data_IF_653289365793
#
_entry.id   IF_653289365793
#
_cell.length_a   1.000
_cell.length_b   1.000
_cell.length_c   1.000
_cell.angle_alpha   90.00
_cell.angle_beta   90.00
_cell.angle_gamma   90.00
#
_symmetry.space_group_name_H-M   'P 1'
#
loop_
_entity.id
_entity.type
_entity.pdbx_description
1 polymer ?
#
# COMPACT_ATOMS: atom_id res chain seq x y z
N UNK A 1 -12.17 27.25 49.14
CA UNK A 1 -11.14 26.85 48.60
C UNK A 1 -12.03 26.31 47.09
N UNK A 2 -12.91 26.70 46.25
CA UNK A 2 -13.77 26.17 45.27
C UNK A 2 -13.02 26.19 44.23
N UNK A 3 -12.67 24.32 43.68
CA UNK A 3 -12.11 23.87 42.48
C UNK A 3 -13.33 23.91 41.56
N UNK A 4 -13.19 24.81 40.48
CA UNK A 4 -13.61 24.75 39.12
C UNK A 4 -13.30 23.70 38.48
N UNK A 5 -14.38 23.08 38.09
CA UNK A 5 -14.38 22.07 36.78
C UNK A 5 -14.82 22.90 35.98
N UNK A 6 -13.89 22.69 34.45
CA UNK A 6 -14.13 23.51 33.88
C UNK A 6 -14.79 22.15 32.94
N UNK A 7 -15.17 21.85 32.41
CA UNK A 7 -15.64 20.75 31.39
C UNK A 7 -14.91 20.82 30.20
N UNK A 8 -14.50 19.88 29.82
CA UNK A 8 -13.83 19.16 28.46
C UNK A 8 -14.88 19.18 27.42
N UNK A 9 -15.19 20.67 26.70
CA UNK A 9 -15.91 20.70 25.67
C UNK A 9 -16.10 19.89 24.37
N UNK A 10 -16.99 18.52 24.54
CA UNK A 10 -17.62 17.54 23.50
C UNK A 10 -18.08 18.27 22.37
N UNK A 11 -16.83 18.42 21.58
CA UNK A 11 -17.18 18.91 20.37
C UNK A 11 -18.04 18.33 19.37
N UNK A 12 -19.13 18.81 19.45
CA UNK A 12 -20.12 18.51 18.98
C UNK A 12 -20.09 18.35 17.50
N UNK A 13 -20.57 17.12 17.20
CA UNK A 13 -20.66 16.63 15.54
C UNK A 13 -21.15 17.81 15.38
N UNK A 14 -21.25 19.06 14.53
CA UNK A 14 -21.90 19.58 13.89
C UNK A 14 -22.37 19.39 12.69
N UNK A 15 -23.60 18.70 12.66
CA UNK A 15 -24.44 17.83 11.75
C UNK A 15 -24.87 18.87 10.62
N UNK A 16 -23.73 19.09 9.69
CA UNK A 16 -23.97 19.74 8.52
C UNK A 16 -24.46 18.85 7.43
N UNK A 17 -26.05 18.95 7.16
CA UNK A 17 -27.11 18.79 6.49
C UNK A 17 -27.19 19.79 5.59
N UNK A 18 -25.90 20.43 5.47
CA UNK A 18 -25.79 21.39 3.47
C UNK A 18 -26.41 19.88 2.69
N UNK A 19 -27.65 20.27 2.11
CA UNK A 19 -27.87 19.18 1.18
C UNK A 19 -27.20 19.23 -0.15
N UNK A 20 -26.17 17.67 0.36
CA UNK A 20 -25.50 17.45 -0.22
C UNK A 20 -25.57 16.87 -2.73
N UNK A 21 -25.66 18.44 -3.42
CA UNK A 21 -25.55 17.99 -4.01
C UNK A 21 -25.57 17.11 -5.21
N UNK A 22 -24.47 15.66 -4.97
CA UNK A 22 -24.27 14.81 -5.57
C UNK A 22 -25.90 13.98 -5.42
N UNK A 23 -26.30 13.93 -4.25
CA UNK A 23 -27.51 12.89 -4.10
C UNK A 23 -28.86 13.19 -4.97
N UNK A 24 -29.29 14.33 -4.97
CA UNK A 24 -30.66 15.06 -6.09
C UNK A 24 -30.57 15.89 -7.62
N UNK A 25 -29.09 16.19 -7.56
CA UNK A 25 -28.42 17.59 -8.38
C UNK A 25 -27.52 16.50 -10.09
N UNK A 26 -27.13 15.48 -9.52
CA UNK A 26 -26.43 14.71 -10.12
C UNK A 26 -26.91 13.08 -10.02
N UNK A 27 -26.59 12.32 -11.35
CA UNK A 27 -26.81 10.84 -11.77
C UNK A 27 -25.81 10.04 -10.71
N UNK A 28 -24.70 10.77 -9.91
CA UNK A 28 -23.85 9.87 -9.70
C UNK A 28 -24.51 9.23 -8.38
N UNK A 29 -25.74 9.77 -7.59
CA UNK A 29 -26.85 8.70 -6.70
C UNK A 29 -27.34 7.36 -7.42
N UNK A 30 -26.98 7.40 -8.52
CA UNK A 30 -27.28 5.84 -9.17
C UNK A 30 -26.22 4.91 -9.00
N UNK A 31 -24.81 5.56 -8.97
CA UNK A 31 -23.91 4.94 -8.98
C UNK A 31 -23.45 4.48 -7.51
N UNK A 32 -24.30 5.02 -6.66
CA UNK A 32 -23.90 4.86 -5.17
C UNK A 32 -24.65 4.21 -4.58
N UNK A 33 -26.21 3.65 -5.39
CA UNK A 33 -27.78 2.90 -5.34
C UNK A 33 -27.01 1.90 -5.66
N UNK A 34 -26.36 1.40 -6.74
CA UNK A 34 -25.73 0.18 -7.20
C UNK A 34 -25.05 -0.58 -6.35
N UNK A 35 -24.11 0.15 -5.58
CA UNK A 35 -22.67 -0.84 -4.90
C UNK A 35 -23.48 -1.73 -3.84
N UNK A 36 -23.11 -2.91 -4.12
CA UNK A 36 -23.53 -3.63 -3.39
C UNK A 36 -24.86 -4.59 -3.23
N UNK A 37 -24.88 -4.10 -4.78
CA UNK A 37 -26.22 -4.66 -5.01
C UNK A 37 -25.88 -5.75 -5.92
N UNK A 38 -26.75 -6.85 -6.11
CA UNK A 38 -26.63 -7.76 -7.34
C UNK A 38 -26.87 -7.36 -8.79
N UNK A 39 -26.45 -7.92 -9.71
CA UNK A 39 -26.43 -7.43 -10.64
C UNK A 39 -27.99 -7.27 -11.36
N UNK A 40 -28.63 -8.47 -11.38
CA UNK A 40 -30.47 -8.52 -10.99
C UNK A 40 -31.03 -7.23 -10.62
N UNK A 41 -30.81 -6.53 -9.48
CA UNK A 41 -31.10 -5.32 -8.24
C UNK A 41 -31.47 -4.38 -9.46
N UNK A 42 -33.07 -4.06 -9.39
CA UNK A 42 -33.87 -2.73 -10.13
C UNK A 42 -32.33 -1.59 -9.55
N UNK A 43 -32.09 -0.93 -9.18
CA UNK A 43 -30.57 -0.19 -8.95
C UNK A 43 -29.79 -0.05 -9.87
N UNK A 44 -29.61 -1.58 -10.10
CA UNK A 44 -28.25 -1.53 -10.98
C UNK A 44 -28.72 -1.62 -12.83
N UNK A 45 -29.93 -1.95 -12.65
CA UNK A 45 -30.98 -1.81 -14.00
C UNK A 45 -31.52 -0.70 -14.42
N UNK A 46 -31.17 0.49 -13.30
CA UNK A 46 -31.17 1.82 -13.57
C UNK A 46 -30.00 2.56 -14.35
N UNK A 47 -29.15 1.84 -13.40
CA UNK A 47 -27.34 2.38 -13.86
C UNK A 47 -27.34 2.18 -14.85
N UNK A 48 -27.34 0.72 -15.29
CA UNK A 48 -27.37 0.10 -16.87
C UNK A 48 -28.01 1.26 -17.88
N UNK A 49 -29.28 1.21 -17.54
CA UNK A 49 -30.27 2.14 -18.79
C UNK A 49 -29.40 3.81 -18.89
N UNK A 50 -28.70 4.55 -17.46
CA UNK A 50 -28.50 5.62 -17.35
C UNK A 50 -27.50 5.54 -18.33
N UNK A 51 -26.66 4.15 -18.32
CA UNK A 51 -25.63 3.93 -19.40
C UNK A 51 -25.85 3.86 -21.08
N UNK A 52 -27.02 3.33 -21.06
CA UNK A 52 -27.42 3.15 -22.55
C UNK A 52 -27.97 2.19 -22.57
N UNK A 53 -28.46 1.11 -22.04
CA UNK A 53 -28.82 -0.17 -21.88
C UNK A 53 -27.49 -0.85 -22.37
N UNK A 54 -27.45 -1.93 -23.07
CA UNK A 54 -26.27 -3.02 -22.98
C UNK A 54 -25.10 -2.42 -23.36
N UNK A 55 -24.15 -3.58 -22.42
CA UNK A 55 -22.82 -3.01 -22.25
C UNK A 55 -22.14 -3.11 -23.69
N UNK A 56 -20.87 -2.14 -24.23
CA UNK A 56 -20.18 -2.08 -25.34
C UNK A 56 -18.98 -3.48 -25.73
N UNK A 57 -18.69 -3.41 -24.33
CA UNK A 57 -17.94 -5.02 -24.30
C UNK A 57 -18.02 -5.22 -22.74
N UNK A 58 -17.93 -6.61 -22.84
CA UNK A 58 -17.92 -7.45 -21.52
C UNK A 58 -16.12 -7.88 -21.72
N UNK A 59 -15.75 -7.86 -20.73
CA UNK A 59 -14.28 -8.02 -20.21
C UNK A 59 -14.49 -9.90 -19.63
N UNK A 60 -13.73 -10.85 -19.58
CA UNK A 60 -14.11 -12.09 -19.62
C UNK A 60 -14.29 -11.78 -18.08
N UNK A 61 -14.74 -13.26 -17.31
CA UNK A 61 -14.74 -13.30 -16.08
C UNK A 61 -13.39 -13.79 -15.50
N UNK A 62 -12.38 -13.22 -14.67
CA UNK A 62 -11.16 -13.93 -13.75
C UNK A 62 -11.31 -13.98 -12.52
N UNK A 63 -10.40 -15.13 -11.84
CA UNK A 63 -9.82 -15.13 -10.76
C UNK A 63 -9.52 -14.52 -9.87
N UNK A 64 -9.74 -13.71 -8.83
CA UNK A 64 -8.59 -13.08 -7.98
C UNK A 64 -8.47 -12.95 -6.74
N UNK A 65 -7.09 -13.25 -6.37
CA UNK A 65 -6.78 -13.53 -5.12
C UNK A 65 -6.89 -14.84 -4.76
N UNK A 66 -6.47 -15.32 -3.83
CA UNK A 66 -6.99 -16.53 -2.92
C UNK A 66 -7.14 -16.38 -1.41
N UNK A 67 -9.11 -17.26 -0.79
CA UNK A 67 -9.86 -17.91 -1.99
C UNK A 67 -9.88 -17.14 -2.92
N UNK A 68 -10.44 -17.96 -4.40
CA UNK A 68 -10.61 -17.27 -5.41
C UNK A 68 -12.26 -16.27 -5.30
N UNK A 69 -12.28 -15.07 -5.99
CA UNK A 69 -13.58 -14.34 -6.63
C UNK A 69 -13.38 -14.10 -7.60
N UNK A 70 -14.55 -14.13 -8.11
CA UNK A 70 -14.73 -13.75 -9.69
C UNK A 70 -14.85 -12.02 -9.56
N UNK A 71 -14.31 -12.34 -10.90
CA UNK A 71 -14.17 -10.32 -11.03
C UNK A 71 -14.74 -10.53 -12.53
N UNK A 72 -15.20 -9.77 -12.93
CA UNK A 72 -16.14 -8.95 -14.14
C UNK A 72 -16.34 -7.76 -14.57
N UNK A 73 -15.71 -6.40 -15.47
CA UNK A 73 -16.20 -5.74 -16.12
C UNK A 73 -17.45 -5.82 -17.17
N UNK A 74 -18.34 -4.61 -17.13
CA UNK A 74 -19.38 -4.40 -17.91
C UNK A 74 -19.05 -3.14 -18.63
N UNK A 75 -18.77 -2.94 -19.42
CA UNK A 75 -18.20 -1.26 -20.18
C UNK A 75 -19.07 -1.02 -21.09
N UNK A 76 -19.69 0.41 -21.21
CA UNK A 76 -20.63 0.81 -22.03
C UNK A 76 -20.13 2.01 -22.94
N UNK A 77 -21.17 2.22 -23.97
CA UNK A 77 -21.05 3.01 -25.01
C UNK A 77 -20.35 4.42 -24.45
N UNK A 78 -21.08 4.95 -23.36
CA UNK A 78 -21.50 6.21 -22.56
C UNK A 78 -20.08 6.53 -22.20
N UNK A 79 -18.91 5.82 -21.21
CA UNK A 79 -18.37 5.90 -20.90
C UNK A 79 -18.05 5.46 -19.50
N UNK A 80 -19.57 4.90 -19.11
CA UNK A 80 -19.64 3.95 -17.97
C UNK A 80 -18.73 2.58 -17.76
N UNK A 81 -18.60 2.12 -16.57
CA UNK A 81 -18.11 0.67 -16.05
C UNK A 81 -18.46 0.39 -14.87
N UNK A 82 -19.44 -0.74 -14.98
CA UNK A 82 -19.76 -1.35 -13.76
C UNK A 82 -18.71 -2.77 -13.87
N UNK A 83 -18.34 -2.69 -12.50
CA UNK A 83 -17.09 -3.66 -12.06
C UNK A 83 -17.87 -4.93 -10.81
N UNK A 84 -17.95 -6.09 -11.08
CA UNK A 84 -19.09 -7.15 -10.53
C UNK A 84 -17.88 -7.95 -10.20
N UNK A 85 -18.03 -8.00 -8.77
CA UNK A 85 -17.42 -8.99 -7.68
C UNK A 85 -18.35 -10.11 -7.11
N UNK A 86 -18.43 -11.83 -7.97
CA UNK A 86 -18.97 -12.52 -7.31
C UNK A 86 -20.78 -12.19 -7.70
N UNK A 87 -21.05 -11.48 -8.89
CA UNK A 87 -22.05 -11.18 -8.84
C UNK A 87 -22.72 -9.57 -8.50
N UNK A 88 -21.78 -9.15 -7.54
CA UNK A 88 -22.29 -8.05 -6.47
C UNK A 88 -21.30 -6.30 -7.22
N UNK A 89 -21.90 -5.14 -7.27
CA UNK A 89 -21.26 -4.62 -7.98
C UNK A 89 -20.13 -3.87 -6.73
N UNK A 90 -19.05 -3.86 -7.21
CA UNK A 90 -18.11 -3.64 -6.13
C UNK A 90 -17.82 -2.23 -6.46
N UNK A 91 -17.50 -2.00 -8.01
CA UNK A 91 -17.15 -0.33 -8.32
C UNK A 91 -17.97 0.14 -9.35
N UNK A 92 -18.10 1.36 -9.71
CA UNK A 92 -18.80 1.90 -10.89
C UNK A 92 -17.63 2.91 -11.69
N UNK A 93 -17.45 2.44 -12.40
CA UNK A 93 -15.90 3.68 -12.98
C UNK A 93 -16.89 5.04 -14.13
N UNK A 94 -16.36 6.14 -13.67
CA UNK A 94 -17.44 7.07 -15.12
C UNK A 94 -16.16 7.28 -15.49
N UNK A 95 -15.22 7.00 -16.93
CA UNK A 95 -14.25 7.37 -17.75
C UNK A 95 -14.24 8.34 -18.70
N UNK A 96 -13.84 9.70 -17.83
CA UNK A 96 -13.95 10.89 -18.96
C UNK A 96 -13.46 10.89 -20.09
N UNK A 97 -12.21 10.29 -20.77
CA UNK A 97 -11.42 9.82 -21.75
C UNK A 97 -11.83 8.60 -22.41
N UNK A 98 -12.01 8.57 -23.88
CA UNK A 98 -11.92 7.10 -23.98
C UNK A 98 -10.47 6.26 -23.63
N UNK A 99 -11.15 4.75 -23.76
CA UNK A 99 -10.83 4.04 -23.37
C UNK A 99 -11.29 2.70 -24.29
N UNK A 100 -9.77 1.42 -24.13
CA UNK A 100 -10.38 0.77 -25.18
C UNK A 100 -11.78 -0.24 -25.52
N UNK A 101 -11.93 -0.23 -26.43
CA UNK A 101 -13.31 -1.15 -26.45
C UNK A 101 -14.96 0.75 -26.39
N UNK A 102 -14.15 1.28 -26.08
CA UNK A 102 -15.15 2.74 -26.29
C UNK A 102 -14.48 4.02 -26.60
N UNK A 103 -15.09 4.41 -27.19
CA UNK A 103 -14.45 5.55 -28.17
C UNK A 103 -14.59 7.17 -27.98
N UNK A 104 -15.71 7.22 -26.83
CA UNK A 104 -15.91 8.35 -26.13
C UNK A 104 -15.97 8.26 -24.56
N UNK A 105 -15.64 9.47 -24.26
CA UNK A 105 -15.36 9.46 -22.66
C UNK A 105 -17.05 9.88 -22.35
N UNK A 106 -17.48 9.73 -20.73
CA UNK A 106 -18.79 10.45 -20.34
C UNK A 106 -18.73 11.66 -20.35
N UNK A 107 -19.93 12.75 -20.56
CA UNK A 107 -20.18 13.70 -20.27
C UNK A 107 -20.16 14.32 -18.71
N UNK A 108 -19.39 15.12 -18.41
CA UNK A 108 -19.19 15.28 -16.88
C UNK A 108 -20.45 16.44 -16.35
N UNK A 109 -20.76 17.09 -17.15
CA UNK A 109 -21.91 17.83 -17.21
C UNK A 109 -22.80 17.47 -17.05
N UNK A 110 -23.31 16.40 -18.23
CA UNK A 110 -24.26 15.32 -17.93
C UNK A 110 -24.34 14.64 -16.52
N UNK A 111 -23.24 14.09 -16.25
CA UNK A 111 -22.84 13.49 -14.83
C UNK A 111 -23.13 14.09 -13.48
N UNK A 112 -22.19 15.42 -13.59
CA UNK A 112 -22.22 15.19 -12.32
C UNK A 112 -22.44 16.89 -11.98
N UNK A 113 -22.84 17.66 -13.22
CA UNK A 113 -23.20 19.17 -13.30
C UNK A 113 -21.84 20.12 -13.12
N UNK A 114 -20.81 19.35 -13.59
CA UNK A 114 -19.40 20.04 -13.65
C UNK A 114 -19.29 20.76 -14.79
N UNK A 115 -19.20 22.10 -15.40
CA UNK A 115 -18.72 22.74 -16.65
C UNK A 115 -16.64 22.23 -16.99
N UNK A 116 -16.24 21.93 -15.55
CA UNK A 116 -14.75 21.49 -15.65
C UNK A 116 -14.35 20.62 -14.79
N UNK A 117 -13.67 19.87 -15.14
CA UNK A 117 -12.56 18.27 -14.04
C UNK A 117 -11.61 19.03 -13.27
N UNK A 118 -11.39 20.00 -12.95
CA UNK A 118 -10.50 20.49 -11.58
C UNK A 118 -11.38 20.24 -10.54
N UNK A 119 -10.62 20.03 -9.45
CA UNK A 119 -10.92 19.00 -8.07
C UNK A 119 -11.59 20.32 -7.59
N UNK A 120 -11.41 21.56 -7.27
CA UNK A 120 -12.29 22.76 -6.89
C UNK A 120 -13.69 22.68 -7.79
N UNK A 121 -13.69 22.97 -8.98
CA UNK A 121 -15.30 22.55 -9.75
C UNK A 121 -15.83 21.57 -9.53
N UNK A 122 -15.14 20.44 -9.47
CA UNK A 122 -15.72 19.20 -8.63
C UNK A 122 -16.31 19.31 -7.58
N UNK A 123 -15.88 19.52 -6.50
CA UNK A 123 -15.85 20.13 -5.08
C UNK A 123 -17.49 20.72 -5.17
N UNK A 124 -17.18 21.78 -5.68
CA UNK A 124 -18.42 22.70 -6.05
C UNK A 124 -19.47 22.09 -6.64
N UNK A 125 -19.59 21.62 -7.50
CA UNK A 125 -20.66 20.93 -8.39
C UNK A 125 -21.36 19.57 -7.46
N UNK A 126 -20.36 18.79 -6.30
CA UNK A 126 -20.38 17.16 -5.71
C UNK A 126 -21.40 17.98 -4.47
N UNK A 127 -20.93 19.09 -4.02
CA UNK A 127 -21.45 19.92 -2.51
C UNK A 127 -20.72 19.52 -1.45
N UNK A 128 -19.46 18.38 -1.64
CA UNK A 128 -19.08 17.45 -0.45
C UNK A 128 -18.17 17.89 0.09
N UNK A 129 -17.31 16.81 0.97
CA UNK A 129 -15.97 16.89 1.46
C UNK A 129 -14.95 16.44 0.75
N UNK A 130 -13.15 17.10 0.05
CA UNK A 130 -12.35 15.95 -0.41
C UNK A 130 -11.93 15.60 1.17
N UNK A 131 -11.04 14.48 0.57
CA UNK A 131 -10.05 13.73 0.77
C UNK A 131 -8.65 13.73 0.11
N UNK A 132 -7.95 12.74 0.43
CA UNK A 132 -6.73 12.18 -0.15
C UNK A 132 -6.25 10.59 0.23
N UNK A 133 -6.40 10.45 -0.66
CA UNK A 133 -5.87 8.71 -0.33
C UNK A 133 -4.13 9.01 -0.57
N UNK A 134 -3.40 8.22 0.36
CA UNK A 134 -1.73 8.37 0.48
C UNK A 134 -1.40 9.73 0.10
N UNK A 135 -0.01 9.74 -0.73
CA UNK A 135 0.63 11.27 -1.23
C UNK A 135 -0.18 11.82 -2.40
N UNK A 136 -1.26 11.86 -2.95
CA UNK A 136 -2.02 13.10 -3.54
C UNK A 136 -3.21 12.26 -4.31
N UNK A 137 -3.97 11.21 -3.84
CA UNK A 137 -4.99 10.75 -5.09
C UNK A 137 -6.28 11.16 -4.35
N UNK A 138 -7.03 12.65 -5.27
CA UNK A 138 -8.16 12.96 -4.46
C UNK A 138 -9.52 11.91 -4.26
N UNK A 139 -9.98 12.22 -3.45
CA UNK A 139 -11.23 11.56 -3.70
C UNK A 139 -12.64 12.68 -2.67
N UNK A 140 -13.64 11.89 -2.85
CA UNK A 140 -15.07 12.84 -2.67
C UNK A 140 -15.66 11.87 -1.47
N UNK A 141 -16.35 11.91 -0.25
CA UNK A 141 -17.03 11.05 0.41
C UNK A 141 -18.83 11.36 -0.03
N UNK A 142 -19.47 10.24 -0.33
CA UNK A 142 -20.66 10.35 -1.07
C UNK A 142 -21.66 8.98 0.13
N UNK A 143 -21.63 9.71 1.48
CA UNK A 143 -22.28 9.13 2.40
C UNK A 143 -21.44 8.35 2.84
N UNK A 144 -21.72 6.44 2.43
CA UNK A 144 -20.85 5.52 2.71
C UNK A 144 -20.19 5.50 1.60
N UNK A 145 -19.92 5.77 0.81
CA UNK A 145 -19.31 5.42 -0.56
C UNK A 145 -18.34 6.24 -1.13
N UNK A 146 -16.87 6.44 -2.16
CA UNK A 146 -16.52 6.85 -2.22
C UNK A 146 -16.13 7.47 -3.81
N UNK A 147 -15.64 8.56 -3.85
CA UNK A 147 -15.54 8.79 -5.10
C UNK A 147 -13.92 9.25 -5.68
N UNK A 148 -13.48 8.45 -6.22
CA UNK A 148 -11.51 8.44 -6.10
C UNK A 148 -11.81 9.33 -7.85
N UNK A 149 -10.87 10.16 -7.81
CA UNK A 149 -10.22 10.58 -9.22
C UNK A 149 -9.32 10.34 -9.63
N UNK A 150 -9.02 9.55 -10.65
CA UNK A 150 -7.74 9.85 -11.20
C UNK A 150 -7.53 10.36 -12.47
N UNK A 151 -6.53 11.49 -12.18
CA UNK A 151 -5.71 12.34 -13.03
C UNK A 151 -4.55 11.95 -13.24
N UNK A 152 -4.05 12.21 -14.85
CA UNK A 152 -3.30 11.85 -15.43
C UNK A 152 -1.79 12.40 -14.62
N UNK A 153 -1.13 11.22 -14.77
CA UNK A 153 0.65 11.05 -13.59
C UNK A 153 -0.15 11.15 -11.97
N UNK A 154 -1.15 11.04 -11.58
CA UNK A 154 -1.51 11.34 -10.16
C UNK A 154 -1.46 12.38 -9.68
N UNK A 155 -1.31 13.78 -10.59
CA UNK A 155 -1.06 15.44 -10.45
C UNK A 155 -1.75 15.97 -11.00
N UNK A 156 -1.80 17.05 -11.25
CA UNK A 156 -2.47 18.31 -11.96
C UNK A 156 -4.38 18.44 -12.08
N UNK A 157 -4.77 18.21 -11.14
CA UNK A 157 -5.79 17.93 -10.24
C UNK A 157 -6.11 19.27 -10.20
N UNK A 158 -5.70 20.37 -10.30
CA UNK A 158 -5.85 21.91 -10.63
C UNK A 158 -5.73 22.56 -12.05
N UNK A 159 -5.49 21.67 -13.27
CA UNK A 159 -5.51 21.51 -14.64
C UNK A 159 -6.38 21.30 -14.86
N UNK A 160 -7.43 21.98 -16.13
CA UNK A 160 -8.20 21.48 -16.94
C UNK A 160 -7.72 20.04 -18.20
N UNK A 161 -8.94 19.00 -18.35
CA UNK A 161 -8.59 18.25 -19.07
C UNK A 161 -7.42 17.00 -18.70
N UNK A 162 -7.01 16.80 -17.36
CA UNK A 162 -6.39 16.27 -16.62
C UNK A 162 -7.46 15.09 -16.21
N UNK A 163 -7.96 14.94 -15.97
CA UNK A 163 -9.25 14.22 -15.15
C UNK A 163 -9.47 12.91 -16.23
N UNK A 164 -8.87 11.70 -15.57
CA UNK A 164 -8.97 10.40 -16.61
C UNK A 164 -10.03 10.20 -16.15
N UNK A 165 -10.51 9.06 -14.95
CA UNK A 165 -11.50 8.77 -14.80
C UNK A 165 -12.48 8.82 -12.90
N UNK A 166 -13.63 8.79 -12.52
CA UNK A 166 -13.91 9.21 -11.59
C UNK A 166 -14.36 7.67 -10.86
N UNK A 167 -13.77 6.73 -10.11
CA UNK A 167 -14.29 5.64 -9.40
C UNK A 167 -14.84 5.39 -8.13
N UNK A 168 -16.41 5.10 -8.20
CA UNK A 168 -17.15 4.96 -6.96
C UNK A 168 -17.11 3.92 -6.29
N UNK A 169 -16.75 3.52 -5.21
CA UNK A 169 -16.90 2.50 -4.27
C UNK A 169 -16.99 2.59 -3.44
N UNK A 170 -17.26 1.76 -2.23
CA UNK A 170 -17.50 1.42 -0.72
C UNK A 170 -15.79 1.33 -0.12
N UNK A 171 -14.74 1.62 -1.02
CA UNK A 171 -13.44 1.59 -0.84
C UNK A 171 -12.62 2.77 -0.57
N UNK A 172 -12.69 3.81 0.72
CA UNK A 172 -12.05 4.60 1.46
C UNK A 172 -10.47 4.72 0.53
N UNK A 173 -10.02 5.46 -0.07
CA UNK A 173 -8.99 5.35 -1.40
C UNK A 173 -7.95 5.74 -0.25
N UNK A 174 -6.86 5.21 -0.45
CA UNK A 174 -5.28 5.40 0.74
C UNK A 174 -5.68 4.61 2.11
N UNK A 175 -6.65 3.65 1.62
CA UNK A 175 -7.39 2.89 3.32
C UNK A 175 -7.40 1.36 2.79
N UNK A 176 -7.93 1.43 2.09
CA UNK A 176 -8.40 -0.27 1.37
C UNK A 176 -8.05 -0.13 0.14
N UNK A 177 -8.24 -1.57 -0.31
CA UNK A 177 -7.92 -2.00 -1.58
C UNK A 177 -9.12 -1.61 -2.86
N UNK A 178 -8.57 -1.21 -3.90
CA UNK A 178 -9.41 -0.48 -4.96
C UNK A 178 -9.64 -1.46 -5.84
N UNK A 179 -11.39 -1.75 -5.98
CA UNK A 179 -11.69 -3.06 -6.69
C UNK A 179 -11.02 -2.99 -8.33
N UNK A 180 -10.89 -1.93 -8.63
CA UNK A 180 -11.00 -1.49 -10.04
C UNK A 180 -9.12 -2.20 -10.42
N UNK A 181 -8.63 -1.91 -8.91
CA UNK A 181 -6.88 -2.46 -9.07
C UNK A 181 -7.06 -4.27 -9.67
N UNK A 182 -8.04 -4.56 -9.48
CA UNK A 182 -8.31 -6.34 -10.05
C UNK A 182 -7.57 -6.65 -11.12
N UNK A 183 -7.85 -5.61 -12.37
CA UNK A 183 -7.77 -5.96 -13.61
C UNK A 183 -6.23 -4.88 -14.11
N UNK A 184 -5.74 -4.86 -13.05
CA UNK A 184 -4.44 -4.32 -13.17
C UNK A 184 -3.40 -5.21 -14.21
N UNK A 185 -2.76 -4.97 -15.39
CA UNK A 185 -2.16 -5.49 -16.07
C UNK A 185 -0.91 -6.07 -15.68
N UNK A 186 -0.11 -5.34 -14.28
CA UNK A 186 0.92 -5.73 -13.51
C UNK A 186 0.74 -7.03 -12.79
N UNK A 187 -0.03 -6.85 -12.25
CA UNK A 187 -0.66 -7.88 -10.80
C UNK A 187 -1.56 -8.58 -11.11
N UNK A 188 -2.37 -8.30 -11.71
CA UNK A 188 -3.91 -8.98 -11.85
C UNK A 188 -3.82 -10.40 -12.04
N UNK A 189 -3.15 -10.60 -13.32
CA UNK A 189 -2.79 -12.05 -13.59
C UNK A 189 -1.63 -13.06 -13.36
N UNK A 190 -0.67 -12.59 -12.02
CA UNK A 190 0.10 -13.12 -11.46
C UNK A 190 -0.17 -14.86 -10.86
N UNK A 191 -1.05 -14.81 -10.43
CA UNK A 191 -1.70 -16.14 -9.37
C UNK A 191 -2.08 -17.24 -10.68
N UNK A 192 -1.14 -18.75 -10.61
CA UNK A 192 -1.58 -19.31 -11.31
C UNK A 192 -2.38 -20.44 -11.01
N UNK A 193 -3.48 -20.95 -11.61
CA UNK A 193 -4.30 -21.70 -11.40
C UNK A 193 -3.72 -22.92 -11.22
N UNK A 194 -4.04 -24.26 -10.79
CA UNK A 194 -4.05 -25.63 -11.01
C UNK A 194 -5.46 -26.17 -11.58
N UNK A 195 -5.73 -27.45 -11.39
CA UNK A 195 -7.08 -28.22 -11.15
C UNK A 195 -7.86 -27.96 -10.70
N UNK A 196 -9.49 -27.57 -10.76
CA UNK A 196 -9.73 -27.01 -10.01
C UNK A 196 -10.02 -25.63 -9.21
N UNK A 197 -9.51 -24.73 -10.18
CA UNK A 197 -9.10 -23.43 -10.06
C UNK A 197 -8.49 -23.23 -8.51
N UNK A 198 -8.33 -24.16 -8.01
CA UNK A 198 -7.14 -24.12 -6.78
C UNK A 198 -5.65 -23.29 -7.36
N UNK A 199 -5.08 -22.74 -6.35
CA UNK A 199 -4.31 -21.72 -6.29
C UNK A 199 -2.31 -22.93 -6.35
N UNK A 200 -1.53 -22.73 -7.91
CA UNK A 200 -1.14 -23.35 -7.71
C UNK A 200 0.23 -23.23 -6.98
N UNK A 201 0.67 -23.11 -6.01
CA UNK A 201 1.85 -22.46 -5.20
C UNK A 201 3.25 -22.01 -5.46
N UNK A 202 3.53 -23.07 -5.94
CA UNK A 202 5.11 -23.16 -6.55
C UNK A 202 5.26 -22.34 -7.94
N UNK A 203 3.99 -22.60 -8.85
CA UNK A 203 4.26 -21.67 -10.03
C UNK A 203 3.77 -19.88 -9.47
N UNK A 204 2.76 -19.95 -8.93
CA UNK A 204 2.71 -18.61 -8.57
C UNK A 204 3.81 -18.17 -7.72
N UNK A 205 4.64 -18.99 -6.76
CA UNK A 205 5.72 -18.02 -6.27
C UNK A 205 7.14 -17.67 -7.34
N UNK A 206 6.95 -19.02 -8.59
CA UNK A 206 7.61 -18.37 -9.57
C UNK A 206 7.41 -17.16 -10.30
N UNK A 207 5.90 -17.21 -10.94
CA UNK A 207 5.23 -15.73 -11.76
C UNK A 207 5.33 -14.48 -10.64
N UNK A 208 5.46 -14.77 -9.19
CA UNK A 208 5.68 -13.17 -8.65
C UNK A 208 7.12 -13.03 -8.40
N UNK A 209 7.97 -14.37 -8.23
CA UNK A 209 9.32 -14.01 -8.41
C UNK A 209 10.13 -13.25 -9.85
N UNK A 210 9.43 -13.64 -10.68
CA UNK A 210 9.87 -12.82 -12.43
C UNK A 210 9.49 -11.84 -12.40
N UNK A 211 8.06 -11.44 -11.60
CA UNK A 211 8.04 -9.78 -11.57
C UNK A 211 8.22 -8.76 -10.40
N UNK A 212 9.02 -9.81 -9.51
CA UNK A 212 10.10 -9.18 -8.65
C UNK A 212 11.38 -8.92 -9.29
N UNK A 213 11.99 -9.73 -10.44
CA UNK A 213 13.04 -9.13 -11.30
C UNK A 213 13.24 -7.94 -12.24
N UNK A 214 11.63 -8.55 -12.62
CA UNK A 214 11.76 -7.60 -13.89
C UNK A 214 10.84 -6.15 -13.29
N UNK A 215 11.29 -5.90 -12.06
CA UNK A 215 11.13 -4.49 -11.41
C UNK A 215 9.38 -3.92 -11.10
N UNK A 216 8.32 -5.55 -11.72
CA UNK A 216 6.93 -4.79 -11.81
C UNK A 216 6.04 -4.91 -10.70
N UNK A 217 7.07 -5.87 -9.01
CA UNK A 217 6.97 -5.99 -8.23
C UNK A 217 7.73 -5.82 -7.68
N UNK A 218 7.31 -4.95 -5.95
CA UNK A 218 8.55 -4.82 -4.98
C UNK A 218 8.26 -5.54 -3.94
N UNK A 219 9.36 -6.58 -3.55
CA UNK A 219 9.43 -6.47 -2.01
C UNK A 219 9.45 -5.88 -0.93
N UNK A 220 9.08 -6.24 0.41
CA UNK A 220 8.63 -5.28 1.63
C UNK A 220 9.73 -6.18 2.52
N UNK A 221 11.09 -5.22 2.38
CA UNK A 221 12.18 -5.68 3.44
C UNK A 221 11.57 -6.46 4.68
N UNK A 222 10.75 -5.63 5.46
CA UNK A 222 10.08 -5.98 6.58
C UNK A 222 9.31 -6.95 6.83
N UNK A 223 9.08 -8.03 5.58
CA UNK A 223 7.91 -9.20 5.82
C UNK A 223 9.40 -10.86 5.37
N UNK A 224 8.74 -11.74 4.97
CA UNK A 224 9.95 -12.91 4.89
C UNK A 224 10.05 -12.36 3.18
N UNK A 225 11.68 -12.90 2.97
CA UNK A 225 11.49 -12.35 1.97
C UNK A 225 10.54 -13.87 0.53
N UNK A 226 10.19 -13.33 -0.81
CA UNK A 226 9.72 -14.19 -1.25
C UNK A 226 10.27 -15.92 -1.57
N UNK A 227 11.88 -15.65 -1.99
CA UNK A 227 12.34 -16.91 -1.80
C UNK A 227 12.36 -17.60 -0.97
N UNK A 228 12.21 -17.45 0.24
CA UNK A 228 12.18 -17.82 1.84
C UNK A 228 10.57 -18.44 2.04
N UNK A 229 9.79 -17.97 1.69
CA UNK A 229 8.44 -18.28 1.81
C UNK A 229 8.33 -20.10 1.97
N UNK A 230 8.59 -20.60 0.73
CA UNK A 230 8.62 -21.92 0.90
C UNK A 230 9.08 -23.00 2.09
N UNK A 231 10.40 -22.91 1.90
CA UNK A 231 11.10 -23.34 2.85
C UNK A 231 10.79 -23.46 4.42
N UNK A 232 10.50 -22.00 4.44
CA UNK A 232 9.74 -21.82 6.26
C UNK A 232 8.69 -22.25 6.29
N UNK A 233 7.57 -22.29 5.70
CA UNK A 233 6.58 -22.96 5.62
C UNK A 233 6.31 -24.50 5.99
N UNK A 234 7.73 -25.29 4.97
CA UNK A 234 7.46 -26.49 4.99
C UNK A 234 8.28 -26.59 5.93
N UNK A 235 9.15 -25.72 7.09
CA UNK A 235 9.95 -26.29 8.02
C UNK A 235 8.68 -26.38 9.24
N UNK A 236 7.93 -25.66 9.00
CA UNK A 236 6.37 -25.66 10.46
C UNK A 236 7.12 -25.03 11.23
N UNK A 237 8.25 -24.45 11.20
CA UNK A 237 8.36 -23.82 12.61
C UNK A 237 7.69 -22.32 13.35
N UNK A 238 7.10 -22.00 12.05
CA UNK A 238 6.04 -20.37 12.32
C UNK A 238 4.58 -21.10 11.89
N UNK A 239 3.79 -20.39 12.56
CA UNK A 239 2.32 -20.25 12.48
C UNK A 239 1.76 -20.20 10.98
N UNK A 240 2.55 -18.84 10.63
CA UNK A 240 2.15 -18.08 9.62
C UNK A 240 3.47 -17.68 8.74
N UNK A 241 3.98 -17.97 7.74
CA UNK A 241 5.08 -17.45 6.94
C UNK A 241 4.29 -16.55 5.41
N UNK A 242 4.48 -15.44 5.75
CA UNK A 242 3.91 -14.56 4.93
C UNK A 242 4.95 -13.48 4.09
N UNK A 243 4.93 -12.72 3.02
CA UNK A 243 5.69 -11.88 2.03
C UNK A 243 4.46 -11.07 1.19
N UNK A 244 5.03 -10.03 1.44
CA UNK A 244 4.21 -8.84 0.81
C UNK A 244 5.25 -7.90 -0.40
N UNK A 245 4.39 -7.75 -1.60
CA UNK A 245 4.66 -7.58 -2.83
C UNK A 245 3.98 -6.47 -3.50
N UNK A 246 4.77 -5.29 -3.24
CA UNK A 246 3.69 -3.92 -3.89
C UNK A 246 4.28 -3.85 -5.52
N UNK A 247 2.51 -4.07 -6.17
CA UNK A 247 2.70 -3.23 -7.95
C UNK A 247 3.35 -2.13 -7.62
N UNK A 248 3.99 -2.07 -8.81
CA UNK A 248 4.57 0.01 -9.14
C UNK A 248 3.82 0.49 -9.86
N UNK A 249 2.84 -0.42 -10.53
CA UNK A 249 1.77 0.31 -11.41
C UNK A 249 0.48 1.00 -10.13
N UNK A 250 -0.35 -0.27 -9.46
CA UNK A 250 -1.65 -0.14 -9.08
C UNK A 250 -1.36 -0.49 -7.25
N UNK A 251 0.24 0.29 -6.79
CA UNK A 251 0.16 0.28 -5.49
C UNK A 251 -0.30 -0.66 -4.33
N UNK A 252 -1.39 -1.58 -4.99
CA UNK A 252 -1.59 -2.90 -4.35
C UNK A 252 -0.96 -3.27 -3.76
N UNK A 253 -0.59 -4.09 -2.28
CA UNK A 253 0.02 -5.00 -1.68
C UNK A 253 -0.57 -6.08 -1.82
N UNK A 254 0.04 -7.18 -2.33
CA UNK A 254 -0.11 -8.88 -2.59
C UNK A 254 0.42 -9.23 -1.28
N UNK A 255 -0.52 -10.13 -0.47
CA UNK A 255 0.15 -10.57 0.52
C UNK A 255 0.07 -11.94 0.36
N UNK A 256 1.27 -12.52 0.30
CA UNK A 256 1.20 -13.98 0.00
C UNK A 256 0.96 -14.94 1.72
N UNK A 257 0.06 -15.48 1.90
CA UNK A 257 0.33 -16.07 3.59
C UNK A 257 -0.33 -17.49 3.43
N UNK A 258 1.26 -18.10 3.89
CA UNK A 258 1.05 -19.95 4.26
C UNK A 258 0.90 -19.96 5.33
N UNK A 259 -0.28 -20.07 5.84
CA UNK A 259 -0.35 -20.58 7.72
C UNK A 259 -0.38 -22.07 7.56
N UNK A 260 0.35 -22.57 9.17
CA UNK A 260 1.42 -23.81 9.43
C UNK A 260 -0.54 -25.10 9.09
N UNK A 261 -0.43 -25.87 8.45
CA UNK A 261 -1.39 -26.93 8.35
C UNK A 261 -3.09 -26.53 7.47
N UNK A 262 -2.83 -25.17 6.95
CA UNK A 262 -4.13 -24.67 6.41
C UNK A 262 -3.59 -24.07 4.95
N UNK A 263 -4.59 -23.95 4.41
CA UNK A 263 -4.30 -23.65 3.06
C UNK A 263 -4.20 -22.37 2.65
N UNK A 264 -3.39 -22.54 1.19
CA UNK A 264 -2.57 -20.82 0.86
C UNK A 264 -3.49 -19.72 0.87
N UNK A 265 -3.32 -18.18 1.34
CA UNK A 265 -4.31 -17.44 0.63
C UNK A 265 -3.41 -16.27 0.25
N UNK A 266 -3.98 -15.35 -0.49
CA UNK A 266 -3.14 -14.38 -1.18
C UNK A 266 -4.11 -13.03 -1.42
N UNK A 267 -4.04 -12.23 -0.55
CA UNK A 267 -4.80 -11.03 -0.13
C UNK A 267 -4.29 -9.75 -1.05
N UNK A 268 -5.26 -9.09 -1.55
CA UNK A 268 -4.89 -7.93 -2.16
C UNK A 268 -5.42 -7.28 -1.30
N UNK A 269 -4.25 -5.81 -0.56
CA UNK A 269 -4.62 -4.64 0.05
C UNK A 269 -3.99 -3.43 0.27
N UNK A 270 -4.36 -2.42 0.95
CA UNK A 270 -3.74 -1.15 1.17
C UNK A 270 -2.81 -1.60 1.60
N UNK A 271 -1.50 -0.55 1.57
CA UNK A 271 -0.44 -0.72 2.33
C UNK A 271 -0.80 -0.56 4.12
N UNK A 272 -1.35 0.37 4.12
CA UNK A 272 -1.96 0.53 5.62
C UNK A 272 -2.39 -0.67 6.27
N UNK A 273 -3.36 -1.27 5.86
CA UNK A 273 -4.10 -2.60 6.17
C UNK A 273 -2.90 -3.94 5.97
N UNK A 274 -2.09 -3.73 5.03
CA UNK A 274 -0.51 -4.35 5.51
C UNK A 274 0.10 -4.67 6.27
N UNK A 275 0.66 -3.78 6.35
CA UNK A 275 1.60 -3.23 7.67
C UNK A 275 0.94 -3.34 9.13
N UNK A 276 -0.17 -3.86 9.32
CA UNK A 276 -1.24 -4.09 10.20
C UNK A 276 -1.42 -5.96 10.42
N UNK A 277 -1.04 -6.19 9.43
CA UNK A 277 -1.04 -7.86 9.84
C UNK A 277 -0.42 -8.71 10.20
N UNK A 278 -0.33 -9.63 10.84
CA UNK A 278 0.07 -10.23 12.34
C UNK A 278 1.57 -10.87 11.33
N UNK A 279 2.57 -11.26 12.14
CA UNK A 279 3.75 -11.56 11.88
C UNK A 279 4.64 -12.12 13.24
N UNK A 280 4.76 -13.29 13.48
CA UNK A 280 5.57 -14.28 14.44
C UNK A 280 7.34 -13.51 14.09
N UNK A 281 8.02 -13.78 14.84
CA UNK A 281 9.28 -13.59 14.28
C UNK A 281 10.58 -14.91 13.59
N UNK A 282 10.76 -14.54 12.66
CA UNK A 282 11.52 -15.64 12.01
C UNK A 282 12.26 -16.33 12.61
N UNK A 283 12.32 -17.81 12.56
CA UNK A 283 13.74 -18.65 13.34
C UNK A 283 14.88 -18.14 12.27
N UNK A 284 15.57 -18.63 13.31
CA UNK A 284 17.51 -18.65 12.37
C UNK A 284 17.44 -19.33 11.65
N UNK A 285 17.63 -18.92 10.11
CA UNK A 285 18.59 -19.64 8.98
C UNK A 285 18.92 -21.24 9.20
N UNK A 286 19.43 -21.90 10.52
CA UNK A 286 19.86 -22.80 10.06
C UNK A 286 18.98 -23.40 10.50
N UNK A 287 17.78 -23.06 11.42
CA UNK A 287 16.79 -24.28 11.46
C UNK A 287 15.90 -24.93 9.96
N UNK A 288 16.06 -24.46 8.68
CA UNK A 288 14.98 -24.35 8.06
C UNK A 288 15.64 -23.98 6.26
N UNK A 289 17.06 -23.69 6.51
CA UNK A 289 17.46 -23.12 5.03
C UNK A 289 18.29 -24.15 4.92
N UNK A 290 18.35 -24.20 3.09
CA UNK A 290 19.89 -25.15 2.82
C UNK A 290 20.86 -24.36 2.95
N UNK A 291 21.88 -25.42 2.90
CA UNK A 291 23.29 -25.26 2.97
C UNK A 291 23.95 -23.82 2.33
N UNK A 292 23.25 -23.19 1.15
CA UNK A 292 23.18 -22.20 0.26
C UNK A 292 22.86 -20.79 1.07
N UNK A 293 21.34 -21.09 1.55
CA UNK A 293 20.73 -19.97 2.10
C UNK A 293 21.35 -19.70 3.36
N UNK A 294 21.83 -20.76 4.13
CA UNK A 294 22.74 -20.45 5.55
C UNK A 294 23.79 -19.68 5.50
N UNK A 295 25.04 -20.02 4.37
CA UNK A 295 26.00 -19.25 3.76
C UNK A 295 25.75 -18.38 3.56
N UNK A 296 24.64 -17.54 2.23
CA UNK A 296 24.13 -16.60 2.36
C UNK A 296 23.91 -15.89 3.56
N UNK A 297 23.12 -15.99 4.31
CA UNK A 297 22.91 -15.13 5.45
C UNK A 297 23.81 -14.96 6.29
N UNK A 298 24.74 -15.74 6.74
CA UNK A 298 26.02 -15.75 7.30
C UNK A 298 27.14 -14.45 6.86
N UNK A 299 26.65 -14.06 5.51
CA UNK A 299 27.59 -12.83 4.54
C UNK A 299 26.54 -11.65 4.37
N UNK A 300 25.32 -11.81 5.01
CA UNK A 300 24.33 -10.42 5.02
C UNK A 300 24.90 -9.98 6.04
N UNK A 301 23.74 -8.45 6.15
CA UNK A 301 23.89 -7.80 7.13
C UNK A 301 22.85 -8.32 8.34
N UNK A 302 23.25 -8.54 9.44
CA UNK A 302 22.34 -8.80 10.73
C UNK A 302 22.25 -8.19 12.00
N UNK A 303 21.45 -8.10 12.23
CA UNK A 303 21.10 -7.08 13.42
C UNK A 303 22.19 -7.77 14.79
N UNK A 304 22.46 -6.60 15.79
CA UNK A 304 23.15 -6.56 16.89
C UNK A 304 22.47 -6.23 17.98
N UNK A 305 22.37 -4.79 17.88
CA UNK A 305 21.72 -4.11 18.91
C UNK A 305 20.80 -3.46 18.87
N UNK A 306 19.79 -2.18 19.50
CA UNK A 306 19.28 -1.34 19.38
C UNK A 306 18.74 -0.35 20.28
N UNK A 307 18.41 0.71 20.42
CA UNK A 307 17.77 2.00 21.25
C UNK A 307 16.28 2.22 20.40
N UNK A 308 15.34 1.89 20.94
CA UNK A 308 14.08 1.99 20.57
C UNK A 308 13.81 3.14 19.54
N UNK A 309 13.41 3.57 18.66
CA UNK A 309 13.20 4.91 17.98
C UNK A 309 14.18 5.39 17.91
N UNK A 310 15.24 5.18 18.19
CA UNK A 310 16.63 6.17 18.02
C UNK A 310 17.51 5.23 17.15
N UNK A 311 18.21 4.29 17.27
CA UNK A 311 19.01 3.62 16.50
C UNK A 311 19.30 2.38 16.64
N UNK A 312 19.91 1.67 15.32
CA UNK A 312 19.62 0.17 15.52
C UNK A 312 21.66 0.39 15.11
N UNK A 313 21.79 -1.13 15.60
CA UNK A 313 23.51 -1.14 15.29
C UNK A 313 23.46 -2.49 14.25
N UNK A 314 23.91 -2.65 13.29
CA UNK A 314 24.38 -3.81 12.38
C UNK A 314 25.46 -4.04 12.18
N UNK A 315 25.50 -5.55 11.54
CA UNK A 315 26.89 -5.93 11.35
C UNK A 315 27.21 -6.72 10.00
N UNK A 316 27.85 -6.42 9.14
CA UNK A 316 27.56 -7.06 7.65
C UNK A 316 29.55 -7.16 7.96
N UNK A 317 30.06 -8.62 7.86
CA UNK A 317 31.17 -8.93 7.37
C UNK A 317 32.37 -8.93 8.60
N UNK A 318 31.80 -8.61 9.91
CA UNK A 318 32.42 -8.17 10.85
C UNK A 318 32.56 -6.87 10.96
N UNK A 319 31.57 -6.05 10.25
CA UNK A 319 32.22 -4.56 10.28
C UNK A 319 30.92 -3.81 10.48
N UNK A 320 31.14 -3.02 11.99
CA UNK A 320 29.94 -2.76 12.50
C UNK A 320 29.69 -1.26 11.55
N UNK A 321 27.78 -1.43 11.82
CA UNK A 321 27.02 -0.22 11.22
C UNK A 321 26.62 0.66 12.29
N UNK A 322 26.32 1.82 11.94
CA UNK A 322 24.95 2.74 13.27
C UNK A 322 24.12 3.31 11.90
N UNK A 323 22.97 2.85 12.05
CA UNK A 323 21.68 3.48 10.96
C UNK A 323 21.06 4.17 12.90
N UNK A 324 21.20 5.65 12.61
CA UNK A 324 21.01 6.80 13.46
C UNK A 324 19.78 7.56 13.00
N UNK A 325 18.64 7.34 13.41
CA UNK A 325 17.67 8.62 13.26
C UNK A 325 18.10 9.87 13.74
N UNK A 326 17.58 11.16 12.73
CA UNK A 326 17.95 12.36 13.16
C UNK A 326 16.71 13.13 11.77
N UNK A 327 16.38 14.25 13.00
CA UNK A 327 15.21 14.95 12.33
C UNK A 327 15.55 16.15 10.81
N UNK A 328 15.36 16.04 10.18
CA UNK A 328 14.94 17.05 9.08
C UNK A 328 14.44 18.57 9.37
N UNK A 329 13.68 18.75 9.65
CA UNK A 329 12.78 19.39 10.31
C UNK A 329 11.10 19.25 10.91
N UNK A 330 9.97 19.79 11.28
CA UNK A 330 9.35 19.63 11.94
C UNK A 330 8.41 18.52 11.32
N UNK A 331 8.10 18.17 10.44
CA UNK A 331 7.72 17.57 9.30
C UNK A 331 8.35 16.08 8.75
N UNK A 332 9.43 16.02 8.92
CA UNK A 332 10.25 14.92 8.57
C UNK A 332 11.52 14.48 8.89
N UNK A 333 11.79 13.23 9.47
CA UNK A 333 12.64 12.05 9.53
C UNK A 333 13.31 11.50 8.48
N UNK A 334 14.73 11.44 9.10
CA UNK A 334 15.25 10.35 8.49
C UNK A 334 16.16 9.35 9.07
N UNK A 335 17.41 8.42 8.47
CA UNK A 335 18.79 8.14 9.34
C UNK A 335 19.69 8.20 8.68
N UNK A 336 20.97 7.87 8.79
CA UNK A 336 22.15 7.88 8.75
C UNK A 336 23.07 6.53 9.27
N UNK A 337 23.13 5.69 7.81
CA UNK A 337 24.08 4.53 7.92
C UNK A 337 25.83 5.19 7.96
N UNK A 338 26.18 4.99 9.26
CA UNK A 338 27.73 5.08 9.60
C UNK A 338 27.91 4.02 10.15
N UNK A 339 29.64 3.98 9.33
CA UNK A 339 30.42 2.92 9.63
C UNK A 339 31.17 3.40 10.70
N UNK A 340 31.32 2.31 12.17
CA UNK A 340 32.28 2.54 13.35
C UNK A 340 33.65 2.24 12.71
N UNK A 341 34.30 3.89 13.13
CA UNK A 341 35.80 3.89 13.29
C UNK A 341 36.65 3.05 14.04
N UNK A 342 37.98 2.89 13.92
CA UNK A 342 38.52 2.19 15.43
C UNK A 342 38.12 2.75 16.45
N UNK A 343 38.49 3.82 16.58
CA UNK A 343 38.23 4.54 17.79
C UNK A 343 36.92 4.59 18.27
N UNK A 344 35.47 4.55 17.65
CA UNK A 344 33.88 4.31 17.89
C UNK A 344 34.33 2.64 18.22
N UNK A 345 34.69 1.56 17.65
CA UNK A 345 34.93 0.58 17.95
C UNK A 345 35.01 0.38 19.25
N UNK A 346 36.53 0.84 19.33
CA UNK A 346 37.30 0.94 21.24
C UNK A 346 36.54 1.34 21.53
N UNK A 347 35.89 2.17 21.65
CA UNK A 347 35.00 2.73 22.54
C UNK A 347 33.55 1.77 22.81
N UNK A 348 32.69 1.92 21.54
CA UNK A 348 32.13 0.72 21.99
C UNK A 348 32.18 -0.67 22.98
N UNK A 349 33.64 -0.85 22.38
CA UNK A 349 33.65 -2.34 23.32
C UNK A 349 34.18 -2.11 24.53
N UNK A 350 34.72 -0.50 25.38
CA UNK A 350 34.71 -0.48 26.60
C UNK A 350 33.05 -0.19 27.27
N UNK A 351 32.43 0.88 26.49
CA UNK A 351 31.12 1.07 27.00
C UNK A 351 29.78 0.59 26.77
N UNK A 352 29.74 -0.17 25.35
CA UNK A 352 28.86 -0.35 25.00
C UNK A 352 27.75 -0.09 24.18
N UNK A 353 26.45 -0.63 24.88
CA UNK A 353 25.00 0.38 24.10
C UNK A 353 25.21 1.95 24.86
N UNK A 354 25.72 2.19 25.89
CA UNK A 354 26.00 3.60 26.15
C UNK A 354 26.63 4.97 25.20
N UNK A 355 27.77 4.33 24.42
CA UNK A 355 28.38 5.18 23.82
C UNK A 355 27.62 5.19 22.62
N UNK A 356 27.00 3.87 22.19
CA UNK A 356 25.96 4.49 21.06
C UNK A 356 25.01 4.90 21.18
N UNK A 357 24.30 5.10 22.32
CA UNK A 357 23.19 6.15 22.29
C UNK A 357 24.01 7.63 22.56
N UNK A 358 25.18 7.47 22.76
CA UNK A 358 25.58 9.21 23.01
C UNK A 358 26.13 9.33 21.50
N UNK A 359 26.72 8.76 20.90
CA UNK A 359 27.24 8.62 19.42
C UNK A 359 25.94 8.89 18.32
N UNK A 360 24.88 8.18 18.20
CA UNK A 360 23.37 8.63 17.67
C UNK A 360 22.95 10.04 17.89
N UNK A 361 22.99 10.34 19.49
CA UNK A 361 22.69 11.82 19.85
C UNK A 361 23.49 12.70 18.99
N UNK A 362 24.68 12.57 18.68
CA UNK A 362 25.96 13.38 18.02
C UNK A 362 24.99 13.43 16.77
N UNK A 363 25.05 12.20 16.19
CA UNK A 363 24.65 12.71 14.71
C UNK A 363 23.24 13.28 14.79
N UNK A 364 22.29 12.99 15.36
CA UNK A 364 20.85 14.02 15.32
C UNK A 364 21.17 15.20 15.72
N UNK A 365 21.94 15.65 16.23
CA UNK A 365 22.20 17.03 16.70
C UNK A 365 22.96 17.89 15.62
N UNK A 366 24.06 16.70 15.10
CA UNK A 366 24.93 17.40 13.94
C UNK A 366 24.23 16.94 12.63
N UNK A 367 23.03 17.03 12.35
CA UNK A 367 21.98 16.80 11.06
C UNK A 367 22.95 16.74 9.76
N UNK A 368 22.92 15.34 9.68
CA UNK A 368 23.52 14.85 8.19
C UNK A 368 22.89 15.27 7.08
N UNK A 369 21.63 15.63 7.33
CA UNK A 369 21.31 16.36 5.80
C UNK A 369 22.23 17.97 5.54
N UNK A 370 22.44 18.63 6.18
CA UNK A 370 23.67 19.69 5.80
C UNK A 370 24.68 19.38 5.78
N UNK A 371 25.18 20.57 4.73
CA UNK A 371 26.18 20.49 3.52
C UNK A 371 27.96 20.35 4.41
N UNK A 372 28.03 21.19 6.02
CA UNK A 372 28.46 21.54 6.86
C UNK A 372 28.70 20.38 7.65
N UNK A 373 27.89 19.72 7.96
CA UNK A 373 27.94 18.36 9.15
C UNK A 373 28.93 17.66 8.46
N UNK A 374 29.98 17.27 9.80
CA UNK A 374 31.01 16.41 10.10
C UNK A 374 30.50 15.14 9.51
N UNK A 375 28.78 14.72 10.02
CA UNK A 375 28.64 12.97 8.93
C UNK A 375 28.34 13.05 7.75
N UNK A 376 27.89 14.02 6.89
CA UNK A 376 27.09 14.24 6.11
C UNK A 376 28.35 13.43 5.18
N UNK A 377 29.46 13.37 5.03
CA UNK A 377 30.58 12.60 4.62
C UNK A 377 30.51 10.82 5.03
N UNK A 378 30.19 10.81 5.89
CA UNK A 378 30.03 9.20 6.78
C UNK A 378 28.74 8.41 6.69
N UNK A 379 27.77 9.12 6.05
CA UNK A 379 26.24 8.92 5.93
C UNK A 379 26.46 7.86 4.83
N UNK A 380 26.28 6.91 4.41
CA UNK A 380 26.53 5.98 3.60
C UNK A 380 24.71 5.83 2.57
N UNK A 381 23.86 6.16 3.29
CA UNK A 381 22.63 6.35 2.45
C UNK A 381 22.80 7.24 1.25
N UNK A 382 23.51 8.25 1.23
CA UNK A 382 24.47 9.74 0.39
C UNK A 382 25.04 9.10 -0.88
N UNK A 383 25.52 7.86 -0.40
CA UNK A 383 25.83 7.00 -1.50
C UNK A 383 25.58 6.38 -2.76
N UNK A 384 25.68 6.14 -3.56
CA UNK A 384 25.54 5.04 -5.02
C UNK A 384 24.43 4.05 -4.51
N UNK A 385 25.24 3.43 -3.44
CA UNK A 385 24.44 2.16 -2.54
C UNK A 385 23.28 2.42 -1.91
N UNK A 386 22.87 3.98 -1.65
CA UNK A 386 21.85 3.89 -0.61
C UNK A 386 20.49 3.15 -1.09
N UNK A 387 20.38 2.90 -1.71
CA UNK A 387 18.62 1.78 -1.59
C UNK A 387 18.76 0.44 -1.80
N UNK A 388 19.97 0.42 -1.91
CA UNK A 388 20.98 -1.84 -1.33
C UNK A 388 20.55 -1.15 -0.04
N UNK A 389 22.07 -0.46 0.34
CA UNK A 389 21.72 -0.78 2.15
C UNK A 389 20.37 -0.29 2.58
N UNK A 390 20.05 0.61 2.93
CA UNK A 390 18.18 0.47 3.29
C UNK A 390 17.31 -0.83 3.38
N UNK A 391 18.02 -1.39 1.72
CA UNK A 391 16.92 -2.89 1.78
C UNK A 391 17.45 -3.85 2.61
N UNK A 392 19.14 -3.65 3.65
CA UNK A 392 19.43 -4.48 3.73
C UNK A 392 19.31 -4.37 5.29
N UNK A 393 19.27 -2.73 5.32
CA UNK A 393 19.59 -2.69 7.07
C UNK A 393 18.11 -3.31 7.43
N UNK A 394 16.78 -3.09 6.71
CA UNK A 394 14.97 -2.98 7.18
C UNK A 394 15.12 -4.90 7.11
N UNK A 395 15.73 -5.08 6.08
CA UNK A 395 15.57 -6.91 6.33
C UNK A 395 16.61 -7.20 7.53
N UNK A 396 17.88 -6.78 7.85
CA UNK A 396 18.47 -7.16 9.09
C UNK A 396 17.44 -6.46 10.11
N UNK A 397 17.47 -5.41 10.31
CA UNK A 397 16.37 -5.27 11.77
C UNK A 397 14.67 -5.62 11.63
N UNK A 398 14.61 -6.09 10.54
CA UNK A 398 12.94 -6.60 10.33
C UNK A 398 11.94 -6.85 11.86
N UNK A 399 12.81 -7.96 12.76
CA UNK A 399 12.03 -8.38 14.29
C UNK A 399 12.28 -7.67 15.09
N UNK A 400 13.13 -6.00 14.73
CA UNK A 400 13.05 -5.60 16.25
C UNK A 400 12.76 -3.97 16.13
N UNK A 401 11.32 -4.02 14.99
CA UNK A 401 11.43 -2.85 14.79
C UNK A 401 9.97 -2.26 15.62
N UNK A 402 9.46 -0.93 16.32
CA UNK A 402 8.13 -0.88 16.80
C UNK A 402 7.21 -1.91 15.89
N UNK A 403 7.04 -1.31 14.85
CA UNK A 403 6.18 -2.10 14.15
C UNK A 403 6.02 -3.65 14.24
N UNK A 404 7.20 -4.01 14.45
CA UNK A 404 7.17 -5.68 14.35
C UNK A 404 6.62 -6.06 15.91
N UNK A 405 7.09 -5.24 16.96
CA UNK A 405 6.46 -5.53 17.93
C UNK A 405 4.93 -5.19 17.85
N UNK A 406 3.89 -4.53 17.73
CA UNK A 406 2.90 -3.70 17.63
C UNK A 406 2.14 -5.25 16.55
N UNK A 407 3.15 -5.66 15.91
CA UNK A 407 2.85 -7.42 14.81
C UNK A 407 2.03 -8.30 15.97
N UNK A 408 3.05 -8.78 16.69
CA UNK A 408 3.41 -9.64 17.75
C UNK A 408 2.08 -9.55 19.16
N UNK A 409 1.35 -8.77 18.64
CA UNK A 409 0.27 -8.41 19.99
C UNK A 409 -1.29 -8.72 20.19
#
# INVERSE_FOLDING_TARGET
>A
MHDDVVPVDAGGVRDNRGMQTWRTGTRLSLAVDALAADEADPAVARLVAAFGGEPASVEEERLVGEPPRRSRRLRFASGGEVLLQDGIVAAVTLHVVPVPGVPRGLDLTAWLGAGDDTLDVLRAALGTRRGFGGFGTPYFVLGEAYARCDYRDRRGWNESGNLLALTVSLKQPGRDHQPDTDFCPTCGDLLVRGPGDALDLEATVGTLAAAVADGRLREDPSWVPLGDVLPLATSGLMERVEAHLTCTTCATVLCLTLPRGGAPAVARTSLDRAQRRPMGPVPPVEEWGDEARVAAARDAMHYVDHEPGAWFLVEERGVLLLDARYVVGSMADDSALVRLDEGELAAYRADGHDYLTALARRIHDGSPHREDSVFRGRDLYRGPDAQRLRAEVSAAIRDHTWLAAQRRG
#
